data_IF_679089980099
#
_entry.id   IF_679089980099
#
_cell.length_a   1.000
_cell.length_b   1.000
_cell.length_c   1.000
_cell.angle_alpha   90.00
_cell.angle_beta   90.00
_cell.angle_gamma   90.00
#
_symmetry.space_group_name_H-M   'P 1'
#
loop_
_entity.id
_entity.type
_entity.pdbx_description
1 polymer ?
#
# COMPACT_ATOMS: atom_id res chain seq x y z
N UNK A 1 14.62 12.35 -5.61
CA UNK A 1 14.39 11.05 -5.96
C UNK A 1 15.30 9.98 -5.10
N UNK A 2 15.53 10.03 -4.40
CA UNK A 2 16.48 8.66 -4.01
C UNK A 2 15.70 7.12 -4.17
N UNK A 3 16.62 6.10 -4.06
CA UNK A 3 16.75 4.58 -4.64
C UNK A 3 15.52 4.08 -3.76
N UNK A 4 15.16 4.37 -2.27
CA UNK A 4 13.82 4.02 -1.37
C UNK A 4 12.27 4.96 -1.58
N UNK A 5 12.73 6.11 -2.15
CA UNK A 5 11.39 6.59 -2.72
C UNK A 5 10.63 6.20 -4.08
N UNK A 6 11.83 5.96 -4.44
CA UNK A 6 11.88 5.13 -6.11
C UNK A 6 11.25 4.37 -6.05
N UNK A 7 11.39 2.87 -5.00
CA UNK A 7 10.92 2.07 -4.80
C UNK A 7 9.33 2.08 -4.53
N UNK A 8 9.31 2.44 -3.45
CA UNK A 8 8.09 2.79 -3.16
C UNK A 8 6.77 3.25 -3.54
N UNK A 9 7.70 4.65 -4.73
CA UNK A 9 6.79 5.11 -5.59
C UNK A 9 6.31 4.50 -6.74
N UNK A 10 7.33 3.50 -7.37
CA UNK A 10 6.78 2.63 -7.86
C UNK A 10 6.11 0.68 -7.54
N UNK A 11 6.30 0.55 -6.23
CA UNK A 11 5.11 -0.10 -5.57
C UNK A 11 4.02 0.29 -5.61
N UNK A 12 4.10 1.44 -4.88
CA UNK A 12 2.81 1.85 -4.41
C UNK A 12 1.82 2.25 -6.47
N UNK A 13 2.41 2.68 -7.36
CA UNK A 13 2.05 2.69 -8.48
C UNK A 13 1.30 1.20 -9.00
N UNK A 14 1.90 0.54 -8.74
CA UNK A 14 1.82 -1.13 -9.35
C UNK A 14 0.56 -1.16 -8.96
N UNK A 15 0.55 -1.25 -7.32
CA UNK A 15 -0.66 -1.87 -6.39
C UNK A 15 -1.88 -1.14 -7.01
N UNK A 16 -1.90 0.30 -7.14
CA UNK A 16 -3.08 1.19 -7.64
C UNK A 16 -3.23 0.83 -8.87
N UNK A 17 -2.77 0.81 -9.98
CA UNK A 17 -3.03 0.08 -11.40
C UNK A 17 -3.41 -1.07 -10.94
N UNK A 18 -3.28 -2.22 -10.52
CA UNK A 18 -3.92 -3.69 -10.01
C UNK A 18 -5.30 -3.07 -9.54
N UNK A 19 -5.23 -2.87 -8.56
CA UNK A 19 -6.49 -1.88 -8.13
C UNK A 19 -7.87 -1.37 -8.53
N UNK A 20 -7.03 -0.68 -9.41
CA UNK A 20 -7.80 0.94 -10.19
C UNK A 20 -7.79 -0.23 -11.85
N UNK A 21 -7.67 -1.26 -12.04
CA UNK A 21 -7.92 -2.38 -13.03
C UNK A 21 -9.32 -2.75 -13.15
N UNK A 22 -10.09 -2.74 -14.07
CA UNK A 22 -11.57 -3.39 -14.14
C UNK A 22 -11.85 -4.40 -13.92
N UNK A 23 -12.74 -4.92 -13.56
CA UNK A 23 -12.89 -6.17 -12.86
C UNK A 23 -13.29 -7.15 -14.64
N UNK A 24 -13.54 -6.50 -15.38
CA UNK A 24 -13.39 -7.31 -17.06
C UNK A 24 -11.87 -7.30 -17.82
N UNK A 25 -11.15 -6.42 -17.46
CA UNK A 25 -9.77 -6.70 -17.34
C UNK A 25 -8.63 -7.49 -16.57
N UNK A 26 -9.00 -7.64 -15.51
CA UNK A 26 -8.63 -8.40 -14.10
C UNK A 26 -9.36 -8.89 -13.20
N UNK A 27 -9.87 -10.23 -13.50
CA UNK A 27 -10.16 -11.25 -12.86
C UNK A 27 -9.79 -10.60 -11.20
N UNK A 28 -10.82 -10.46 -10.22
CA UNK A 28 -10.00 -10.02 -8.90
C UNK A 28 -10.11 -11.11 -8.06
N UNK A 29 -9.73 -12.14 -8.32
CA UNK A 29 -9.34 -13.35 -7.94
C UNK A 29 -8.04 -13.42 -8.27
N UNK A 30 -7.45 -13.24 -9.51
CA UNK A 30 -6.32 -13.22 -9.64
C UNK A 30 -6.10 -11.76 -9.31
N UNK A 31 -6.26 -10.27 -9.18
CA UNK A 31 -5.82 -9.19 -8.78
C UNK A 31 -5.19 -9.58 -6.98
N UNK A 32 -6.31 -10.20 -6.31
CA UNK A 32 -6.11 -10.60 -4.72
C UNK A 32 -4.90 -11.35 -4.80
N UNK A 33 -4.56 -12.62 -5.74
CA UNK A 33 -3.58 -13.48 -5.84
C UNK A 33 -2.18 -12.54 -6.11
N UNK A 34 -2.67 -11.46 -6.59
CA UNK A 34 -1.12 -10.65 -7.00
C UNK A 34 -0.46 -9.67 -5.97
N UNK A 35 -1.67 -8.85 -4.99
CA UNK A 35 -1.52 -8.74 -3.97
C UNK A 35 -1.01 -8.90 -1.96
N UNK A 36 -2.19 -10.19 -2.28
CA UNK A 36 -1.81 -10.83 -0.81
C UNK A 36 -0.50 -11.03 -0.41
N UNK A 37 0.87 -11.79 -1.49
CA UNK A 37 1.67 -12.49 -1.29
C UNK A 37 2.74 -10.83 -0.62
N UNK A 38 2.55 -9.93 -1.19
CA UNK A 38 2.78 -8.34 -0.62
C UNK A 38 2.71 -7.91 0.79
N UNK A 39 0.98 -8.48 0.90
CA UNK A 39 0.56 -8.08 2.26
C UNK A 39 1.04 -8.73 3.17
N UNK A 40 1.72 -10.12 2.45
CA UNK A 40 2.29 -11.29 3.49
C UNK A 40 3.68 -10.92 4.03
N UNK A 41 4.37 -9.97 2.74
CA UNK A 41 5.81 -9.60 2.80
C UNK A 41 5.82 -8.69 3.78
N UNK A 42 4.71 -7.22 3.68
CA UNK A 42 4.32 -5.99 4.57
C UNK A 42 4.31 -6.53 6.14
N UNK A 43 3.69 -7.78 6.35
CA UNK A 43 3.73 -8.09 8.00
C UNK A 43 4.81 -8.69 8.64
N UNK A 44 5.65 -9.10 8.03
CA UNK A 44 7.18 -9.51 8.78
C UNK A 44 7.92 -8.35 8.66
N UNK A 45 7.97 -6.90 8.29
CA UNK A 45 8.51 -5.68 8.51
C UNK A 45 8.71 -5.25 10.03
N UNK A 46 9.64 -5.14 10.21
CA UNK A 46 9.80 -4.57 11.69
C UNK A 46 8.88 -3.18 11.64
N UNK A 47 8.67 -3.04 13.42
CA UNK A 47 7.98 -1.82 13.53
C UNK A 47 8.50 -0.50 12.58
N UNK A 48 9.29 -0.17 12.80
CA UNK A 48 10.60 1.11 12.67
C UNK A 48 10.21 0.72 10.55
N UNK A 49 10.64 0.07 10.20
CA UNK A 49 10.54 -0.57 8.84
C UNK A 49 9.21 -0.06 7.94
N UNK A 50 8.23 -0.35 8.63
CA UNK A 50 6.93 -0.62 8.01
C UNK A 50 6.42 0.81 8.50
N UNK A 51 7.02 1.74 9.60
CA UNK A 51 6.23 2.85 9.26
C UNK A 51 7.57 4.09 8.35
N UNK A 52 8.44 3.34 8.25
CA UNK A 52 9.26 4.14 6.95
C UNK A 52 8.61 3.90 5.84
N UNK A 53 8.09 2.70 5.36
CA UNK A 53 7.49 2.25 4.44
C UNK A 53 6.31 3.21 3.83
N UNK A 54 5.46 3.12 5.27
CA UNK A 54 4.62 4.06 5.10
C UNK A 54 4.67 6.00 4.78
N UNK A 55 5.74 6.43 5.29
CA UNK A 55 6.12 7.65 5.10
C UNK A 55 6.31 7.64 3.71
N UNK A 56 7.04 6.91 3.17
CA UNK A 56 7.53 6.64 1.69
C UNK A 56 6.33 6.87 0.74
N UNK A 57 5.60 5.82 1.10
CA UNK A 57 4.05 5.84 0.52
C UNK A 57 3.66 7.02 0.46
N UNK A 58 3.32 7.97 1.18
CA UNK A 58 2.62 9.16 1.72
C UNK A 58 2.68 10.27 0.86
N UNK A 59 4.73 10.06 0.77
CA UNK A 59 5.51 10.97 -0.10
C UNK A 59 5.17 10.73 -1.46
N UNK A 60 4.86 9.67 -1.65
CA UNK A 60 4.71 9.07 -2.99
C UNK A 60 3.10 9.55 -3.64
N UNK A 61 1.88 9.58 -2.91
CA UNK A 61 0.70 9.58 -3.03
C UNK A 61 0.88 11.36 -3.11
N UNK A 62 1.34 12.03 -1.90
CA UNK A 62 1.51 13.40 -2.52
C UNK A 62 2.09 14.20 -3.66
N UNK A 63 2.60 13.07 -4.05
CA UNK A 63 3.42 13.78 -5.31
C UNK A 63 2.96 13.03 -6.70
N UNK A 64 1.46 12.30 -6.77
CA UNK A 64 0.44 11.80 -7.69
C UNK A 64 -0.10 12.99 -8.10
N UNK A 65 -0.70 13.35 -9.37
CA UNK A 65 -1.33 14.56 -10.20
C UNK A 65 -2.98 13.65 -10.35
N UNK A 66 -3.38 12.41 -9.59
CA UNK A 66 -4.55 12.04 -10.62
C UNK A 66 -4.94 11.68 -8.99
N UNK A 67 -5.81 12.51 -8.95
CA UNK A 67 -6.82 12.63 -7.58
C UNK A 67 -7.47 11.12 -7.38
N UNK A 68 -7.65 10.31 -7.97
CA UNK A 68 -8.16 8.84 -7.91
C UNK A 68 -7.07 7.71 -7.31
N UNK A 69 -5.59 7.99 -8.29
CA UNK A 69 -5.09 7.13 -7.77
C UNK A 69 -4.55 7.35 -6.49
N UNK A 70 -4.20 8.68 -6.45
CA UNK A 70 -3.57 9.63 -5.28
C UNK A 70 -4.42 9.14 -3.43
N UNK A 71 -5.72 9.25 -3.48
CA UNK A 71 -6.79 8.57 -2.88
C UNK A 71 -6.51 7.08 -2.80
N UNK A 72 -6.07 5.94 -3.52
CA UNK A 72 -5.80 4.71 -3.31
C UNK A 72 -4.53 4.31 -3.32
N UNK A 73 -3.45 5.51 -3.43
CA UNK A 73 -2.17 5.57 -2.85
C UNK A 73 -2.23 6.04 -1.57
N UNK A 74 -2.75 6.27 -0.42
CA UNK A 74 -2.95 6.68 0.79
C UNK A 74 -3.72 5.55 1.76
N UNK A 75 -4.47 4.62 1.13
CA UNK A 75 -4.99 3.66 1.24
C UNK A 75 -4.23 2.10 1.63
N UNK A 76 -3.57 2.51 0.75
CA UNK A 76 -2.35 1.09 0.83
C UNK A 76 -2.16 0.72 1.80
N UNK A 77 -1.45 1.70 2.79
CA UNK A 77 -0.89 1.19 4.09
C UNK A 77 -2.05 0.38 5.05
N UNK A 78 -3.26 0.84 5.17
CA UNK A 78 -4.02 0.21 5.39
C UNK A 78 -4.76 -1.26 5.06
N UNK A 79 -4.77 -1.14 3.43
CA UNK A 79 -4.95 -2.51 2.58
C UNK A 79 -3.68 -3.51 3.10
N UNK A 80 -2.95 -2.98 3.18
CA UNK A 80 -1.44 -3.84 3.30
C UNK A 80 -1.07 -3.96 4.48
N UNK A 81 -1.98 -3.80 5.52
CA UNK A 81 -1.82 -4.31 6.84
C UNK A 81 -0.77 -3.17 7.77
N UNK A 82 0.11 -2.49 6.97
CA UNK A 82 1.08 -1.83 7.31
C UNK A 82 0.89 -0.44 8.83
N UNK A 83 -0.56 -0.24 8.99
CA UNK A 83 -0.44 0.36 9.57
C UNK A 83 -0.81 -0.69 11.33
N UNK A 84 -0.81 -0.26 12.52
CA UNK A 84 -0.76 -0.92 13.62
C UNK A 84 -2.39 -0.98 13.61
N UNK A 85 -2.99 -2.31 14.24
CA UNK A 85 -4.21 -2.51 14.22
C UNK A 85 -4.14 -1.06 15.83
N UNK A 86 -4.97 -0.07 16.06
CA UNK A 86 -4.72 0.28 17.34
C UNK A 86 -5.13 -0.79 18.11
N UNK A 87 -4.34 -1.06 19.28
CA UNK A 87 -4.88 -1.71 20.49
C UNK A 87 -5.75 -1.11 20.80
N UNK A 88 -6.93 -2.07 20.68
CA UNK A 88 -8.22 -2.53 21.02
C UNK A 88 -8.18 -2.62 22.50
N UNK A 89 -8.16 -1.44 23.13
CA UNK A 89 -7.61 -1.00 24.41
C UNK A 89 -8.70 -1.90 25.33
N UNK A 90 -8.22 -3.28 26.02
CA UNK A 90 -8.93 -4.02 26.34
C UNK A 90 -9.53 -3.24 28.06
N UNK A 91 -10.18 -2.54 27.40
CA UNK A 91 -11.29 -2.12 28.36
C UNK A 91 -12.45 -3.02 29.14
N UNK A 92 -11.27 -4.03 30.49
CA UNK A 92 -12.04 -4.45 31.39
C UNK A 92 -11.35 -5.12 32.27
#
# INVERSE_FOLDING_TARGET
>A
MNTEQFLAKAFAALLVSIDLTDDDELDPDVAAALVEPVAAMARDLTPEDRAKLVALIETAAQSETDPVRQRSMLALPEDLGLLDEDEDEDED
#
